data_IF_776195785997
#
_entry.id   IF_776195785997
#
_cell.length_a   1.000
_cell.length_b   1.000
_cell.length_c   1.000
_cell.angle_alpha   90.00
_cell.angle_beta   90.00
_cell.angle_gamma   90.00
#
_symmetry.space_group_name_H-M   'P 1'
#
loop_
_entity.id
_entity.type
_entity.pdbx_description
1 polymer ?
#
# COMPACT_ATOMS: atom_id res chain seq x y z
N UNK A 1 17.98 -9.42 -15.95
CA UNK A 1 17.92 -8.16 -14.99
C UNK A 1 16.57 -7.98 -14.06
N UNK A 2 16.73 -8.06 -12.82
CA UNK A 2 17.41 -7.75 -11.62
C UNK A 2 16.42 -7.76 -10.40
N UNK A 3 17.23 -8.54 -9.76
CA UNK A 3 16.93 -8.41 -7.97
C UNK A 3 15.30 -8.95 -7.62
N UNK A 4 15.20 -10.04 -7.56
CA UNK A 4 14.70 -11.09 -6.27
C UNK A 4 14.88 -10.69 -5.37
N UNK A 5 14.37 -9.13 -4.13
CA UNK A 5 14.64 -8.98 -3.24
C UNK A 5 14.26 -10.72 -2.18
N UNK A 6 14.52 -11.37 -1.62
CA UNK A 6 14.72 -12.37 -0.52
C UNK A 6 13.73 -12.26 0.85
N UNK A 7 13.01 -11.60 0.25
CA UNK A 7 11.76 -11.39 1.62
C UNK A 7 10.49 -11.65 1.22
N UNK A 8 9.42 -12.10 0.92
CA UNK A 8 8.51 -12.17 0.71
C UNK A 8 7.57 -12.77 1.78
N UNK A 9 7.04 -11.20 2.12
CA UNK A 9 6.05 -11.28 2.96
C UNK A 9 5.52 -10.17 2.75
N UNK A 10 3.82 -10.43 2.00
CA UNK A 10 3.24 -9.94 1.89
C UNK A 10 2.53 -8.60 2.40
N UNK A 11 3.31 -7.50 2.10
CA UNK A 11 3.21 -6.64 3.61
C UNK A 11 4.50 -4.84 3.57
N UNK A 12 5.49 -5.64 2.77
CA UNK A 12 6.84 -4.87 3.19
C UNK A 12 7.19 -3.91 2.07
N UNK A 13 6.58 -4.05 1.23
CA UNK A 13 6.70 -3.10 -0.07
C UNK A 13 6.86 -1.58 0.09
N UNK A 14 7.78 -1.21 -0.13
CA UNK A 14 8.16 0.61 -0.07
C UNK A 14 7.08 1.21 -0.72
N UNK A 15 6.27 1.98 -0.70
CA UNK A 15 5.07 2.93 -1.69
C UNK A 15 6.22 4.51 -1.80
N UNK A 16 6.63 4.19 -2.70
CA UNK A 16 7.28 5.73 -3.73
C UNK A 16 6.26 6.87 -3.26
N UNK A 17 5.01 7.21 -2.98
CA UNK A 17 4.09 8.12 -3.32
C UNK A 17 4.47 9.09 -4.44
N UNK A 18 4.74 8.88 -5.04
CA UNK A 18 5.25 9.61 -6.56
C UNK A 18 4.06 10.26 -7.24
N UNK A 19 2.85 9.56 -7.07
CA UNK A 19 1.76 10.49 -7.24
C UNK A 19 1.08 11.62 -6.27
N UNK A 20 1.67 11.78 -5.00
CA UNK A 20 1.40 12.67 -4.02
C UNK A 20 0.05 12.78 -3.09
N UNK A 21 -0.65 11.50 -3.19
CA UNK A 21 -1.75 10.88 -3.00
C UNK A 21 -2.16 11.21 -1.55
N UNK A 22 -1.00 10.74 -0.88
CA UNK A 22 -0.19 10.55 0.92
C UNK A 22 0.12 12.21 1.41
N UNK A 23 -0.01 12.09 2.48
CA UNK A 23 0.40 13.67 3.05
C UNK A 23 2.27 12.75 3.36
N UNK A 24 2.64 14.26 2.80
CA UNK A 24 4.58 13.55 2.88
C UNK A 24 5.19 14.49 4.23
N UNK A 25 6.17 14.11 4.41
CA UNK A 25 6.70 14.19 5.81
C UNK A 25 7.99 14.32 5.60
N UNK A 26 9.31 14.74 6.31
CA UNK A 26 10.34 14.66 6.60
C UNK A 26 10.70 13.39 7.59
N UNK A 27 11.29 12.39 7.01
CA UNK A 27 11.00 10.98 7.13
C UNK A 27 10.24 10.19 7.18
N UNK A 28 9.25 10.54 6.60
CA UNK A 28 7.89 9.69 6.64
C UNK A 28 8.37 8.87 5.23
N UNK A 29 8.04 7.07 5.81
CA UNK A 29 7.90 6.37 4.28
C UNK A 29 6.72 5.43 4.53
N UNK A 30 6.55 5.13 3.34
CA UNK A 30 5.13 4.55 3.06
C UNK A 30 5.38 3.17 2.51
N UNK A 31 4.55 2.65 3.28
CA UNK A 31 4.41 1.09 2.73
C UNK A 31 3.10 0.35 2.05
N UNK A 32 2.80 -0.71 1.23
CA UNK A 32 1.71 -1.07 1.06
C UNK A 32 1.78 -2.50 1.01
N UNK A 33 0.13 -2.68 1.39
CA UNK A 33 -0.02 -4.50 1.31
C UNK A 33 -1.48 -4.82 0.57
N UNK A 34 -1.60 -5.89 0.12
CA UNK A 34 -2.52 -6.25 -0.70
C UNK A 34 -3.27 -6.44 0.38
N UNK A 35 -4.60 -6.12 0.04
CA UNK A 35 -5.43 -6.18 1.27
C UNK A 35 -7.08 -6.71 -0.10
N UNK A 36 -7.63 -8.01 1.04
CA UNK A 36 -9.08 -7.47 0.29
C UNK A 36 -8.70 -8.44 -0.81
N UNK A 37 -8.20 -9.65 -0.34
CA UNK A 37 -7.64 -10.83 -2.00
C UNK A 37 -8.69 -11.81 -1.87
N UNK A 38 -9.49 -12.21 -2.68
CA UNK A 38 -10.40 -12.76 -2.90
C UNK A 38 -9.57 -13.96 -3.40
N UNK A 39 -9.60 -14.96 -2.81
CA UNK A 39 -9.03 -16.91 -3.38
C UNK A 39 -9.45 -16.57 -4.36
N UNK A 40 -10.75 -16.73 -4.59
CA UNK A 40 -11.58 -17.25 -6.13
C UNK A 40 -11.67 -16.64 -6.88
N UNK A 41 -11.06 -15.42 -7.33
CA UNK A 41 -11.03 -14.28 -8.49
C UNK A 41 -9.74 -14.23 -8.66
N UNK A 42 -9.58 -14.00 -10.20
CA UNK A 42 -7.97 -13.86 -10.48
C UNK A 42 -7.53 -12.74 -9.96
N UNK A 43 -6.43 -12.37 -10.10
CA UNK A 43 -5.77 -11.27 -9.40
C UNK A 43 -5.83 -10.17 -10.91
N UNK A 44 -6.12 -10.61 -12.09
CA UNK A 44 -7.00 -9.12 -12.96
C UNK A 44 -8.30 -8.58 -12.73
N UNK A 45 -9.16 -9.48 -12.21
CA UNK A 45 -10.67 -9.20 -11.78
C UNK A 45 -10.83 -8.51 -10.01
N UNK A 46 -9.61 -8.34 -9.57
CA UNK A 46 -9.61 -8.09 -8.25
C UNK A 46 -9.46 -6.32 -8.39
N UNK A 47 -10.60 -5.94 -7.22
CA UNK A 47 -10.45 -4.61 -7.37
C UNK A 47 -9.43 -3.67 -7.00
N UNK A 48 -8.08 -4.50 -7.13
CA UNK A 48 -6.46 -3.61 -6.44
C UNK A 48 -6.75 -3.43 -4.90
N UNK A 49 -7.21 -3.76 -4.17
CA UNK A 49 -7.53 -2.42 -2.77
C UNK A 49 -6.08 -3.03 -1.89
N UNK A 50 -5.40 -1.66 -1.58
CA UNK A 50 -4.51 -1.69 -0.73
C UNK A 50 -4.55 -1.24 0.30
N UNK A 51 -4.01 -1.44 1.46
CA UNK A 51 -3.18 -0.66 2.27
C UNK A 51 -2.32 -0.01 2.41
N UNK A 52 -2.32 1.29 2.72
CA UNK A 52 -0.98 2.31 2.75
C UNK A 52 -0.54 2.59 4.02
N UNK A 53 0.31 2.64 4.87
CA UNK A 53 0.64 2.15 6.15
C UNK A 53 2.33 2.97 6.23
N UNK A 54 2.28 3.96 7.24
CA UNK A 54 3.25 4.76 7.31
C UNK A 54 4.30 4.20 8.46
N UNK A 55 5.77 4.64 8.61
CA UNK A 55 6.44 4.20 9.28
C UNK A 55 6.49 4.94 11.21
N UNK A 56 5.68 6.48 10.48
CA UNK A 56 5.24 7.30 11.80
C UNK A 56 3.60 6.36 12.13
N UNK A 57 2.80 6.32 12.08
CA UNK A 57 1.62 5.59 12.06
C UNK A 57 0.20 5.56 11.51
N UNK A 58 0.60 6.02 10.51
CA UNK A 58 -0.78 6.85 9.38
C UNK A 58 -1.49 5.12 9.05
N UNK A 59 -2.94 5.13 8.66
CA UNK A 59 -2.88 4.38 7.89
C UNK A 59 -4.76 4.57 6.94
N UNK A 60 -4.23 4.39 5.23
CA UNK A 60 -4.87 4.89 4.44
C UNK A 60 -5.28 3.58 3.67
N UNK A 61 -6.11 3.80 2.51
CA UNK A 61 -6.74 2.67 1.98
C UNK A 61 -7.09 3.27 0.53
N UNK A 62 -6.19 2.79 -0.80
CA UNK A 62 -7.04 2.60 -2.37
C UNK A 62 -7.55 1.59 -2.50
N UNK A 63 -8.94 1.88 -3.31
CA UNK A 63 -9.79 0.71 -4.07
C UNK A 63 -9.93 1.06 -5.37
N UNK A 64 -8.87 1.89 -5.82
CA UNK A 64 -8.94 2.68 -7.49
C UNK A 64 -7.63 2.72 -8.37
N UNK A 65 -6.94 1.33 -7.54
CA UNK A 65 -5.54 1.41 -8.36
C UNK A 65 -4.46 2.83 -7.54
N UNK A 66 -4.46 3.45 -6.97
CA UNK A 66 -4.17 4.52 -6.08
C UNK A 66 -4.12 5.89 -6.97
N UNK A 67 -5.58 5.94 -7.34
CA UNK A 67 -5.71 7.37 -8.11
C UNK A 67 -6.30 7.86 -6.71
N UNK A 68 -6.85 7.49 -5.57
CA UNK A 68 -7.23 7.96 -4.54
C UNK A 68 -6.83 7.17 -2.90
N UNK A 69 -6.85 7.77 -1.58
CA UNK A 69 -6.51 7.41 -0.70
C UNK A 69 -7.42 8.04 0.03
N UNK A 70 -8.24 6.90 0.86
CA UNK A 70 -9.02 7.87 2.13
C UNK A 70 -8.14 7.13 3.42
N UNK A 71 -7.83 8.23 4.48
CA UNK A 71 -7.88 7.72 5.76
C UNK A 71 -8.94 7.02 6.53
N UNK A 72 -8.06 6.06 7.09
CA UNK A 72 -8.59 5.12 7.93
C UNK A 72 -8.62 4.79 9.35
N UNK A 73 -7.48 6.11 9.58
CA UNK A 73 -6.94 5.83 11.49
C UNK A 73 -5.71 6.17 11.49
N UNK A 74 -5.15 5.97 12.80
CA UNK A 74 -3.55 5.60 12.98
C UNK A 74 -3.26 4.24 13.92
N UNK A 75 -1.91 3.73 13.82
CA UNK A 75 -1.76 2.66 14.41
C UNK A 75 -0.72 2.96 15.60
N UNK A 76 -0.07 3.99 15.68
CA UNK A 76 0.30 4.65 16.82
C UNK A 76 -0.42 5.37 17.72
#
# INVERSE_FOLDING_TARGET
MGNTIKNGQLGEDIFANSTNILPAKQGRIWYEADIGLINTMSRSNQTGTRLLYSNDGLLYITTDHYISATQIGTWK
#
